data_IF_431887818446
#
_entry.id   IF_431887818446
#
_cell.length_a   1.000
_cell.length_b   1.000
_cell.length_c   1.000
_cell.angle_alpha   90.00
_cell.angle_beta   90.00
_cell.angle_gamma   90.00
#
_symmetry.space_group_name_H-M   'P 1'
#
loop_
_entity.id
_entity.type
_entity.pdbx_description
1 polymer ?
#
# COMPACT_ATOMS: atom_id res chain seq x y z
N UNK A 1 -11.36 -6.41 3.31
CA UNK A 1 -10.45 -6.80 4.09
C UNK A 1 -9.52 -6.28 5.14
N UNK A 2 -8.92 -6.46 5.92
CA UNK A 2 -8.68 -5.12 7.03
C UNK A 2 -6.43 -5.73 6.73
N UNK A 3 -5.68 -4.93 6.26
CA UNK A 3 -4.47 -4.59 6.36
C UNK A 3 -3.84 -4.28 7.49
N UNK A 4 -2.49 -4.42 7.81
CA UNK A 4 -1.39 -2.80 8.31
C UNK A 4 -0.89 -2.05 7.34
N UNK A 5 -1.18 -1.24 7.87
CA UNK A 5 -0.04 0.15 7.50
C UNK A 5 1.42 0.02 8.06
N UNK A 6 2.19 -0.02 7.14
CA UNK A 6 3.84 -0.14 7.20
C UNK A 6 4.43 0.78 7.81
N UNK A 7 3.77 2.48 8.05
CA UNK A 7 4.01 3.33 7.97
C UNK A 7 3.82 3.79 9.65
N UNK A 8 2.77 3.14 10.00
CA UNK A 8 2.11 4.19 11.03
C UNK A 8 1.80 2.42 12.42
N UNK A 9 1.77 1.28 11.73
CA UNK A 9 0.89 0.06 11.94
C UNK A 9 -0.23 -0.02 12.49
N UNK A 10 -1.17 1.34 12.41
CA UNK A 10 -2.64 0.77 12.37
C UNK A 10 -3.31 -0.07 11.32
N UNK A 11 -4.35 -0.20 11.30
CA UNK A 11 -5.11 -0.90 10.03
C UNK A 11 -5.67 0.10 9.04
N UNK A 12 -5.97 -0.85 7.99
CA UNK A 12 -6.05 0.14 6.62
C UNK A 12 -7.15 -0.94 5.75
N UNK A 13 -8.39 -0.31 5.45
CA UNK A 13 -9.71 -1.31 5.27
C UNK A 13 -9.31 -1.03 3.80
N UNK A 14 -9.15 -2.35 2.80
CA UNK A 14 -9.04 -2.48 1.54
C UNK A 14 -10.35 -3.13 1.37
N UNK A 15 -10.76 -2.74 -0.07
CA UNK A 15 -11.93 -3.29 -0.63
C UNK A 15 -12.00 -5.23 -0.48
N UNK A 16 -12.31 -5.77 -0.86
CA UNK A 16 -12.45 -7.51 -0.85
C UNK A 16 -11.99 -7.84 -2.36
N UNK A 17 -12.51 -6.88 -3.66
CA UNK A 17 -12.40 -6.97 -4.46
C UNK A 17 -10.63 -6.16 -5.20
N UNK A 18 -9.90 -5.74 -4.05
CA UNK A 18 -8.78 -5.19 -4.93
C UNK A 18 -8.14 -6.36 -5.61
N UNK A 19 -7.42 -5.25 -6.53
CA UNK A 19 -6.12 -6.14 -7.18
C UNK A 19 -5.10 -5.34 -7.40
N UNK A 20 -3.84 -6.80 -6.91
CA UNK A 20 -2.72 -6.26 -6.75
C UNK A 20 -1.88 -5.01 -7.96
N UNK A 21 -1.44 -4.03 -7.36
CA UNK A 21 -1.14 -2.65 -7.97
C UNK A 21 -2.09 -1.61 -7.62
N UNK A 22 -2.83 -1.96 -6.87
CA UNK A 22 -3.82 -0.82 -6.29
C UNK A 22 -3.60 0.04 -5.84
N UNK A 23 -3.79 1.40 -5.68
CA UNK A 23 -2.99 2.26 -4.76
C UNK A 23 -4.00 2.91 -3.63
N UNK A 24 -3.79 2.85 -2.57
CA UNK A 24 -4.82 2.86 -1.32
C UNK A 24 -4.05 4.10 -0.41
N UNK A 25 -4.97 5.11 -0.04
CA UNK A 25 -4.19 6.22 0.73
C UNK A 25 -4.85 6.23 1.98
N UNK A 26 -3.89 6.83 2.96
CA UNK A 26 -4.43 5.60 4.41
C UNK A 26 -4.57 7.18 5.45
N UNK A 27 -4.97 7.16 5.84
CA UNK A 27 -5.44 8.56 7.11
C UNK A 27 -3.85 8.92 7.83
N UNK A 28 -3.12 8.50 8.04
CA UNK A 28 -1.83 8.92 8.58
C UNK A 28 -1.14 9.64 7.24
N UNK A 29 -1.68 9.82 5.98
CA UNK A 29 -0.97 10.86 5.06
C UNK A 29 0.07 9.60 3.93
N UNK A 30 -0.06 8.35 4.27
CA UNK A 30 0.79 7.06 3.53
C UNK A 30 0.12 7.27 2.17
N UNK A 31 0.63 6.89 1.19
CA UNK A 31 0.44 6.41 0.05
C UNK A 31 0.73 4.68 -0.16
N UNK A 32 -0.40 3.98 -0.42
CA UNK A 32 -0.05 2.88 -0.13
C UNK A 32 -0.08 1.86 -1.27
N UNK A 33 0.78 0.77 -1.80
CA UNK A 33 0.16 0.00 -2.86
C UNK A 33 -0.24 -1.46 -2.28
N UNK A 34 -1.13 -2.38 -2.64
CA UNK A 34 -1.64 -3.28 -2.62
C UNK A 34 -0.56 -4.33 -3.57
N UNK A 35 -0.11 -5.59 -2.13
CA UNK A 35 0.81 -6.14 -3.15
C UNK A 35 0.19 -7.76 -3.06
N UNK A 36 0.32 -8.73 -3.55
CA UNK A 36 0.25 -9.66 -3.45
C UNK A 36 1.33 -11.05 -3.32
N UNK A 37 1.69 -11.16 -2.31
CA UNK A 37 2.78 -12.47 -1.88
C UNK A 37 2.43 -13.69 -2.79
N UNK A 38 3.58 -14.43 -3.23
CA UNK A 38 3.84 -15.33 -3.74
C UNK A 38 2.63 -16.75 -2.84
N UNK A 39 2.17 -16.66 -1.39
CA UNK A 39 1.29 -17.81 -1.06
C UNK A 39 0.12 -17.08 -1.22
N UNK A 40 0.01 -16.44 -1.79
CA UNK A 40 -1.45 -16.05 -1.92
C UNK A 40 -2.25 -14.63 -0.97
N UNK A 41 -1.00 -14.63 0.04
CA UNK A 41 -1.23 -13.65 1.11
C UNK A 41 -1.69 -12.00 0.39
N UNK A 42 -2.25 -11.11 1.01
CA UNK A 42 -2.36 -9.77 0.19
C UNK A 42 -1.54 -9.02 1.61
N UNK A 43 -0.38 -7.80 1.15
CA UNK A 43 0.26 -6.80 1.90
C UNK A 43 -0.02 -5.42 1.55
N UNK A 44 0.42 -4.73 2.23
CA UNK A 44 0.77 -3.12 1.95
C UNK A 44 2.28 -3.30 1.87
N UNK A 45 2.69 -1.78 0.62
CA UNK A 45 3.97 -1.43 0.65
C UNK A 45 3.54 0.42 0.30
N UNK A 46 4.62 0.85 1.37
CA UNK A 46 4.61 2.26 0.64
C UNK A 46 4.40 2.59 -0.70
N UNK A 47 3.87 3.12 -2.01
CA UNK A 47 3.79 3.45 -2.67
C UNK A 47 5.56 4.29 -2.46
N UNK A 48 6.42 4.38 -3.18
CA UNK A 48 7.89 5.08 -3.18
C UNK A 48 7.19 6.14 -4.54
N UNK A 49 7.39 7.29 -3.53
CA UNK A 49 6.56 8.46 -4.42
C UNK A 49 8.21 8.92 -5.20
N UNK A 50 8.20 8.40 -6.23
CA UNK A 50 8.84 9.19 -7.14
C UNK A 50 10.36 9.95 -6.82
N UNK A 51 11.56 8.90 -6.65
CA UNK A 51 12.56 9.69 -6.06
C UNK A 51 12.91 10.66 -6.44
N UNK A 52 13.23 11.38 -5.64
CA UNK A 52 13.82 13.02 -5.84
C UNK A 52 14.89 12.84 -7.04
N UNK A 53 14.52 12.50 -8.17
CA UNK A 53 15.77 12.22 -8.98
C UNK A 53 15.10 12.38 -10.42
N UNK A 54 13.75 12.98 -10.41
CA UNK A 54 13.17 13.78 -11.88
C UNK A 54 14.24 15.02 -11.91
N UNK A 55 14.91 15.40 -12.43
CA UNK A 55 15.54 16.64 -13.24
C UNK A 55 17.47 16.34 -12.42
N UNK A 56 18.12 16.08 -13.17
CA UNK A 56 19.31 16.51 -13.96
C UNK A 56 19.15 17.06 -15.36
#
# INVERSE_FOLDING_TARGET
MKLKCPVCGLDVEVPDDVLPGEIVEHECGATLEVVKSNDGSYHLKPLEGVSEDWGE
#
